data_IF_983440254026
#
_entry.id   IF_983440254026
#
_cell.length_a   1.000
_cell.length_b   1.000
_cell.length_c   1.000
_cell.angle_alpha   90.00
_cell.angle_beta   90.00
_cell.angle_gamma   90.00
#
_symmetry.space_group_name_H-M   'P 1'
#
loop_
_entity.id
_entity.type
_entity.pdbx_description
1 polymer ?
#
# COMPACT_ATOMS: atom_id res chain seq x y z
N UNK A 1 -15.89 22.06 13.25
CA UNK A 1 -14.81 21.30 13.22
C UNK A 1 -14.13 20.95 12.08
N UNK A 2 -13.18 21.43 11.80
CA UNK A 2 -12.17 20.97 10.50
C UNK A 2 -11.83 19.42 10.59
N UNK A 3 -11.78 18.29 9.94
CA UNK A 3 -11.56 17.19 10.30
C UNK A 3 -10.73 17.31 9.62
N UNK A 4 -8.98 16.92 10.51
CA UNK A 4 -7.66 17.64 9.94
C UNK A 4 -7.86 16.17 8.88
N UNK A 5 -7.89 16.39 7.48
CA UNK A 5 -7.68 15.00 6.49
C UNK A 5 -6.19 14.40 6.41
N UNK A 6 -5.53 13.15 7.19
CA UNK A 6 -4.00 13.25 6.45
C UNK A 6 -3.74 13.19 5.51
N UNK A 7 -2.61 14.07 4.88
CA UNK A 7 -1.59 13.96 3.59
C UNK A 7 -0.85 12.65 4.00
N UNK A 8 -0.48 12.11 2.61
CA UNK A 8 0.63 11.30 2.45
C UNK A 8 1.11 11.68 1.23
N UNK A 9 2.75 11.84 1.49
CA UNK A 9 3.87 12.41 0.45
C UNK A 9 4.32 11.02 0.08
N UNK A 10 4.37 10.95 -1.42
CA UNK A 10 5.36 9.26 -1.33
C UNK A 10 5.93 9.49 -2.89
N UNK A 11 6.59 8.62 -2.95
CA UNK A 11 7.34 9.21 -4.43
C UNK A 11 8.03 7.38 -4.57
N UNK A 12 8.53 7.19 -5.79
CA UNK A 12 8.90 5.72 -6.41
C UNK A 12 10.46 5.56 -6.04
N UNK A 13 10.98 4.51 -5.46
CA UNK A 13 12.51 4.06 -5.90
C UNK A 13 12.66 2.62 -6.67
N UNK A 14 13.85 2.76 -6.66
CA UNK A 14 14.32 1.67 -7.53
C UNK A 14 14.39 0.41 -6.54
N UNK A 15 13.56 -1.26 -6.62
CA UNK A 15 14.31 -1.69 -5.73
C UNK A 15 15.62 -1.94 -5.88
N UNK A 16 16.63 -2.16 -4.62
CA UNK A 16 17.69 -2.76 -4.69
C UNK A 16 19.21 -1.63 -5.24
N UNK A 17 18.53 -0.80 -5.72
CA UNK A 17 19.16 0.25 -6.57
C UNK A 17 19.96 0.78 -5.73
N UNK A 18 21.46 0.78 -6.81
CA UNK A 18 22.93 1.38 -6.47
C UNK A 18 22.53 2.81 -5.70
N UNK A 19 23.01 2.60 -4.55
CA UNK A 19 22.88 4.51 -3.61
C UNK A 19 23.23 5.10 -4.91
N UNK A 20 23.91 5.17 -6.18
CA UNK A 20 24.44 6.07 -6.92
C UNK A 20 23.15 6.48 -7.83
N UNK A 21 21.98 5.90 -8.37
CA UNK A 21 21.38 6.36 -9.62
C UNK A 21 19.82 6.55 -8.58
N UNK A 22 19.62 7.40 -7.60
CA UNK A 22 18.68 8.83 -8.23
C UNK A 22 17.20 8.69 -7.18
N UNK A 23 17.49 8.00 -6.36
CA UNK A 23 16.10 8.35 -5.48
C UNK A 23 16.39 8.19 -3.95
N UNK A 24 17.38 9.21 -3.66
CA UNK A 24 17.38 9.65 -2.08
C UNK A 24 16.47 10.74 -1.85
N UNK A 25 16.18 11.42 -0.49
CA UNK A 25 15.42 11.88 -0.67
C UNK A 25 15.46 13.54 -1.10
N UNK A 26 16.90 13.56 -1.16
CA UNK A 26 17.74 14.99 -2.28
C UNK A 26 17.44 15.02 -3.76
N UNK A 27 17.60 13.93 -4.37
CA UNK A 27 17.62 14.05 -5.20
C UNK A 27 15.68 14.09 -5.94
N UNK A 28 14.62 13.19 -5.37
CA UNK A 28 13.65 13.32 -5.16
C UNK A 28 13.26 15.10 -5.28
N UNK A 29 13.59 15.82 -3.85
CA UNK A 29 13.40 17.15 -3.78
C UNK A 29 13.59 17.69 -5.35
N UNK A 30 14.77 17.69 -5.63
CA UNK A 30 15.70 18.30 -6.38
C UNK A 30 15.16 17.95 -7.63
N UNK A 31 14.24 16.91 -8.27
CA UNK A 31 13.89 16.53 -9.22
C UNK A 31 12.34 17.05 -9.19
N UNK A 32 11.93 17.17 -7.98
CA UNK A 32 10.40 17.74 -7.94
C UNK A 32 9.34 16.51 -7.99
N UNK A 33 9.74 15.47 -7.48
CA UNK A 33 9.17 14.30 -7.97
C UNK A 33 8.71 13.33 -6.83
N UNK A 34 8.24 14.48 -5.12
CA UNK A 34 7.55 13.88 -4.48
C UNK A 34 6.13 14.35 -4.75
N UNK A 35 5.29 13.20 -4.62
CA UNK A 35 3.83 13.87 -4.76
C UNK A 35 2.98 13.68 -3.52
N UNK A 36 2.06 13.73 -3.92
CA UNK A 36 0.74 13.76 -2.69
C UNK A 36 -0.25 13.23 -2.81
N UNK A 37 -1.09 12.37 -1.95
CA UNK A 37 -2.15 11.52 -1.91
C UNK A 37 -3.41 12.07 -0.56
N UNK A 38 -4.25 11.22 -0.60
CA UNK A 38 -4.76 10.72 0.46
C UNK A 38 -6.24 9.33 0.63
N UNK A 39 -6.04 9.72 1.67
CA UNK A 39 -6.97 8.19 2.25
C UNK A 39 -8.34 8.29 1.81
N UNK A 40 -8.78 7.95 0.63
CA UNK A 40 -10.05 7.85 -0.12
C UNK A 40 -10.80 6.80 -0.28
N UNK A 41 -9.43 5.52 -0.16
CA UNK A 41 -10.44 4.17 -0.35
C UNK A 41 -11.07 4.09 -1.60
N UNK A 42 -12.24 3.07 -1.47
CA UNK A 42 -13.09 2.65 -2.79
C UNK A 42 -14.15 4.11 -3.29
N UNK A 43 -14.23 4.50 -4.51
CA UNK A 43 -15.37 5.29 -4.67
C UNK A 43 -16.61 4.33 -4.22
N UNK A 44 -18.03 4.70 -3.82
CA UNK A 44 -19.37 3.78 -3.31
C UNK A 44 -20.04 3.79 -4.68
N UNK A 45 -20.06 4.46 -5.81
CA UNK A 45 -20.62 3.95 -6.82
C UNK A 45 -20.00 2.91 -8.32
N UNK A 46 -18.28 3.07 -8.19
CA UNK A 46 -17.79 2.07 -9.40
C UNK A 46 -17.17 1.18 -8.20
N UNK A 47 -17.20 1.72 -6.94
CA UNK A 47 -15.99 0.44 -6.55
C UNK A 47 -14.59 0.66 -7.00
N UNK A 48 -14.11 1.52 -7.30
CA UNK A 48 -13.14 1.83 -7.90
C UNK A 48 -12.13 2.33 -7.21
N UNK A 49 -10.79 2.28 -6.72
CA UNK A 49 -9.93 2.37 -5.44
C UNK A 49 -9.24 3.59 -5.74
N UNK A 50 -9.59 4.64 -4.88
CA UNK A 50 -8.97 6.10 -4.91
C UNK A 50 -7.51 6.63 -4.12
N UNK A 51 -7.23 7.75 -4.36
CA UNK A 51 -6.36 7.93 -3.92
C UNK A 51 -4.86 7.00 -3.49
N UNK A 52 -4.12 7.21 -2.38
CA UNK A 52 -3.03 5.95 -2.07
C UNK A 52 -3.41 4.45 -2.58
N UNK A 53 -4.94 4.57 -2.48
CA UNK A 53 -5.21 2.97 -2.43
C UNK A 53 -4.81 2.34 -3.93
N UNK A 54 -4.97 3.30 -4.87
CA UNK A 54 -5.47 3.16 -6.60
C UNK A 54 -3.56 3.02 -7.05
N UNK A 55 -3.05 4.12 -6.18
CA UNK A 55 -1.13 3.69 -5.92
C UNK A 55 -1.02 2.49 -5.99
N UNK A 56 -0.95 2.40 -4.85
CA UNK A 56 -0.55 0.70 -4.41
C UNK A 56 -1.24 -0.81 -5.32
N UNK A 57 -2.51 -0.50 -5.59
CA UNK A 57 -2.94 -1.61 -6.30
C UNK A 57 -2.49 -1.47 -7.71
N UNK A 58 -2.55 -0.72 -8.24
CA UNK A 58 -1.54 -0.31 -9.54
C UNK A 58 -0.19 -1.09 -9.19
N UNK A 59 0.70 -0.57 -8.46
CA UNK A 59 1.80 -1.13 -8.11
C UNK A 59 2.35 -2.73 -7.88
N UNK A 60 0.68 -2.99 -6.91
CA UNK A 60 0.83 -4.67 -6.77
C UNK A 60 -0.11 -5.26 -7.89
N UNK A 61 -0.17 -5.09 -8.94
CA UNK A 61 -1.26 -5.43 -9.54
C UNK A 61 -1.30 -7.06 -10.15
N UNK A 62 0.18 -7.32 -10.01
CA UNK A 62 0.03 -8.92 -10.45
C UNK A 62 -0.66 -9.90 -9.32
N UNK A 63 -0.31 -9.27 -7.95
CA UNK A 63 -0.24 -10.04 -7.07
C UNK A 63 -1.84 -9.96 -6.86
N UNK A 64 -2.73 -8.65 -6.94
CA UNK A 64 -3.74 -8.39 -6.80
C UNK A 64 -4.76 -9.58 -7.66
N UNK A 65 -4.05 -9.65 -8.86
CA UNK A 65 -4.97 -10.58 -10.26
C UNK A 65 -5.12 -11.66 -9.63
N UNK A 66 -4.30 -12.29 -8.97
CA UNK A 66 -3.87 -13.51 -8.57
C UNK A 66 -4.75 -14.14 -7.29
N UNK A 67 -4.64 -13.12 -6.57
CA UNK A 67 -5.88 -12.87 -5.04
C UNK A 67 -7.00 -13.03 -5.33
N UNK A 68 -7.67 -12.30 -6.63
CA UNK A 68 -9.21 -12.12 -6.84
C UNK A 68 -8.94 -13.07 -7.67
N UNK A 69 -8.73 -13.83 -8.26
CA UNK A 69 -8.97 -15.38 -9.09
C UNK A 69 -8.81 -16.07 -7.53
N UNK A 70 -8.27 -16.26 -6.68
CA UNK A 70 -8.26 -17.10 -5.13
C UNK A 70 -9.79 -16.59 -4.99
N UNK A 71 -10.53 -15.23 -4.48
CA UNK A 71 -11.28 -15.35 -3.93
C UNK A 71 -12.80 -15.55 -4.92
N UNK A 72 -12.92 -15.32 -6.07
CA UNK A 72 -13.65 -15.97 -7.04
C UNK A 72 -13.57 -17.57 -6.87
N UNK A 73 -12.59 -18.46 -6.65
CA UNK A 73 -12.76 -19.71 -6.27
C UNK A 73 -13.01 -19.86 -5.00
N UNK A 74 -13.20 -18.58 -3.95
CA UNK A 74 -13.85 -19.42 -2.32
C UNK A 74 -15.26 -19.04 -2.70
N UNK A 75 -15.51 -18.08 -3.36
CA UNK A 75 -17.17 -17.55 -3.40
C UNK A 75 -17.42 -18.52 -4.28
N UNK A 76 -17.35 -19.26 -4.96
CA UNK A 76 -17.90 -20.67 -5.66
C UNK A 76 -17.14 -22.26 -5.27
N UNK A 77 -17.14 -21.99 -3.90
CA UNK A 77 -17.09 -23.16 -3.05
C UNK A 77 -15.98 -23.76 -3.80
N UNK A 78 -14.92 -23.57 -4.35
CA UNK A 78 -13.78 -24.16 -4.97
C UNK A 78 -12.52 -24.49 -4.19
N UNK A 79 -12.86 -24.52 -2.40
CA UNK A 79 -12.32 -24.70 -1.77
C UNK A 79 -12.59 -25.54 -0.51
N UNK A 80 -13.64 -25.71 -1.03
CA UNK A 80 -14.57 -26.65 0.30
C UNK A 80 -16.04 -26.03 0.18
N UNK A 81 -17.11 -26.81 1.35
CA UNK A 81 -18.47 -26.55 1.44
C UNK A 81 -18.56 -24.87 1.94
N UNK A 82 -19.76 -24.17 1.30
CA UNK A 82 -19.91 -23.38 2.21
C UNK A 82 -21.10 -23.36 3.56
N UNK A 83 -21.31 -24.55 3.25
CA UNK A 83 -22.85 -24.86 3.56
C UNK A 83 -22.98 -24.40 5.51
N UNK A 84 -21.91 -25.30 5.73
CA UNK A 84 -21.42 -25.79 7.27
C UNK A 84 -20.88 -24.90 8.18
N UNK A 85 -20.63 -24.79 9.33
CA UNK A 85 -19.82 -23.78 9.68
C UNK A 85 -18.55 -24.22 9.73
N UNK A 86 -18.04 -25.60 9.97
CA UNK A 86 -16.47 -26.25 9.63
C UNK A 86 -16.68 -26.03 8.36
N UNK A 87 -17.46 -26.53 7.40
CA UNK A 87 -17.36 -26.24 6.06
C UNK A 87 -16.55 -25.19 5.63
N UNK A 88 -16.74 -23.95 6.07
CA UNK A 88 -16.65 -22.50 5.74
C UNK A 88 -15.60 -22.45 6.27
N UNK A 89 -15.11 -22.43 8.05
CA UNK A 89 -13.94 -22.29 8.56
C UNK A 89 -12.45 -23.81 7.88
N UNK A 90 -12.86 -24.46 7.14
CA UNK A 90 -11.66 -25.14 6.17
C UNK A 90 -11.38 -24.35 5.00
N UNK A 91 -12.50 -23.96 4.38
CA UNK A 91 -12.70 -23.57 3.35
C UNK A 91 -11.88 -21.71 3.00
N UNK A 92 -11.92 -21.49 4.40
CA UNK A 92 -11.23 -20.30 4.73
C UNK A 92 -9.66 -20.26 4.92
N UNK A 93 -9.47 -21.01 5.98
CA UNK A 93 -8.09 -21.72 5.97
C UNK A 93 -6.84 -22.02 4.60
N UNK A 94 -8.04 -22.77 3.81
CA UNK A 94 -7.77 -23.35 2.30
C UNK A 94 -7.22 -22.07 1.51
N UNK A 95 -7.97 -21.14 1.65
CA UNK A 95 -7.99 -19.85 0.62
C UNK A 95 -6.59 -19.27 1.31
N UNK A 96 -6.55 -18.60 2.53
CA UNK A 96 -5.44 -17.89 3.26
C UNK A 96 -4.20 -18.57 3.13
N UNK A 97 -3.98 -19.88 3.05
CA UNK A 97 -2.92 -20.41 2.91
C UNK A 97 -2.56 -20.48 1.28
N UNK A 98 -3.61 -20.19 0.68
CA UNK A 98 -3.23 -20.04 -1.33
C UNK A 98 -2.68 -18.69 -1.24
N UNK A 99 -3.42 -17.81 -0.62
CA UNK A 99 -3.26 -16.51 -0.65
C UNK A 99 -1.93 -15.99 -0.29
N UNK A 100 -1.66 -16.80 0.71
CA UNK A 100 -0.42 -16.46 1.47
C UNK A 100 0.96 -16.96 0.45
N UNK A 101 0.63 -17.88 -0.52
CA UNK A 101 1.37 -18.52 -1.21
C UNK A 101 1.86 -16.92 -2.60
N UNK A 102 0.77 -17.24 -3.08
CA UNK A 102 0.79 -15.77 -3.87
C UNK A 102 1.59 -14.73 -3.58
N UNK A 103 1.37 -14.31 -1.90
CA UNK A 103 1.95 -12.91 -1.78
C UNK A 103 3.42 -13.36 -1.39
N UNK A 104 4.16 -14.49 -1.13
CA UNK A 104 4.94 -14.68 -0.90
C UNK A 104 5.99 -15.21 -2.66
N UNK A 105 5.08 -15.23 -4.33
CA UNK A 105 5.65 -16.08 -4.44
C UNK A 105 6.73 -14.77 -5.42
N UNK A 106 7.75 -15.08 -5.54
CA UNK A 106 8.68 -14.29 -6.26
C UNK A 106 9.04 -13.72 -7.42
N UNK A 107 8.30 -14.42 -8.32
CA UNK A 107 8.06 -14.73 -9.56
C UNK A 107 6.90 -13.41 -10.04
N UNK A 108 6.10 -12.98 -8.87
CA UNK A 108 5.14 -11.77 -8.97
C UNK A 108 5.84 -10.40 -8.96
N UNK A 109 5.33 -9.76 -9.77
CA UNK A 109 6.15 -7.97 -9.23
C UNK A 109 5.33 -7.56 -7.89
N UNK A 110 5.78 -7.10 -7.17
CA UNK A 110 5.58 -6.91 -6.08
C UNK A 110 6.35 -5.78 -5.22
N UNK A 111 5.68 -4.26 -4.94
CA UNK A 111 6.36 -3.65 -4.28
C UNK A 111 7.13 -4.12 -2.70
N UNK A 112 8.06 -2.95 -2.32
CA UNK A 112 8.94 -3.27 -1.05
C UNK A 112 8.00 -1.46 -0.80
N UNK A 113 7.48 -1.67 0.12
CA UNK A 113 6.60 0.20 1.04
C UNK A 113 7.58 0.28 2.11
N UNK A 114 7.90 1.39 2.20
CA UNK A 114 9.02 2.19 3.63
C UNK A 114 7.59 3.07 3.42
N UNK A 115 7.24 2.86 4.82
CA UNK A 115 6.69 3.97 5.81
C UNK A 115 7.49 4.54 6.63
N UNK A 116 7.33 6.13 6.76
CA UNK A 116 7.66 6.97 7.23
C UNK A 116 6.76 7.98 7.61
N UNK A 117 6.40 8.39 9.59
CA UNK A 117 5.38 9.10 10.07
C UNK A 117 6.16 10.61 10.22
N UNK A 118 5.58 11.04 10.11
CA UNK A 118 6.27 12.56 10.39
C UNK A 118 5.53 13.04 11.58
N UNK A 119 6.81 14.08 12.60
CA UNK A 119 6.00 14.04 13.61
C UNK A 119 4.78 14.74 14.10
N UNK A 120 4.05 15.31 13.25
CA UNK A 120 2.49 15.62 13.51
C UNK A 120 1.56 14.67 13.37
N UNK A 121 2.11 13.40 12.26
CA UNK A 121 0.93 12.09 12.20
C UNK A 121 0.98 11.62 13.28
N UNK A 122 -0.50 11.49 13.36
CA UNK A 122 -1.07 10.92 14.13
C UNK A 122 -1.38 9.23 14.32
N UNK A 123 -1.58 8.59 15.46
CA UNK A 123 -1.51 6.93 15.46
C UNK A 123 -2.34 6.37 14.49
N UNK A 124 -3.84 7.02 14.64
CA UNK A 124 -4.48 6.53 13.47
C UNK A 124 -4.33 6.82 11.91
N UNK A 125 -3.60 8.12 11.96
CA UNK A 125 -3.00 7.95 10.02
C UNK A 125 -2.12 6.56 10.20
N UNK A 126 -1.14 6.21 11.09
CA UNK A 126 -0.02 5.00 10.70
C UNK A 126 -1.05 3.84 10.73
N UNK A 127 -2.20 3.70 11.92
CA UNK A 127 -3.03 2.22 11.81
C UNK A 127 -4.02 2.53 10.13
N UNK A 128 -3.92 3.65 9.56
CA UNK A 128 -5.10 3.88 7.76
C UNK A 128 -3.70 2.78 7.23
N UNK A 129 -2.38 3.44 6.76
CA UNK A 129 -0.93 2.65 6.20
C UNK A 129 -1.10 1.34 6.70
N UNK A 130 -1.14 0.86 7.85
CA UNK A 130 -0.79 -0.21 8.07
C UNK A 130 -2.44 -1.47 7.52
N UNK A 131 -3.59 -0.94 7.46
CA UNK A 131 -4.72 -1.64 6.58
C UNK A 131 -4.69 -1.50 5.39
N UNK A 132 -4.39 -0.07 4.45
CA UNK A 132 -3.61 -0.35 3.29
C UNK A 132 -3.05 -1.36 2.60
N UNK A 133 -1.65 -1.65 3.50
CA UNK A 133 -0.80 -2.67 3.43
C UNK A 133 -1.51 -4.17 3.30
N UNK A 134 -2.74 -4.48 4.70
CA UNK A 134 -3.31 -5.70 4.66
C UNK A 134 -4.47 -5.84 3.28
N UNK A 135 -5.22 -4.74 3.08
CA UNK A 135 -6.50 -4.49 2.08
C UNK A 135 -5.69 -5.09 0.71
N UNK A 136 -4.45 -3.92 0.35
CA UNK A 136 -3.65 -4.41 -0.79
C UNK A 136 -2.82 -5.72 -1.20
N UNK A 137 -2.99 -6.54 -0.28
CA UNK A 137 -2.26 -7.77 0.07
C UNK A 137 -0.43 -7.42 -0.44
N UNK A 138 -0.21 -6.28 0.23
CA UNK A 138 1.08 -6.02 0.34
C UNK A 138 1.88 -6.87 1.48
N UNK A 139 3.04 -7.50 0.44
CA UNK A 139 3.74 -8.84 1.42
C UNK A 139 4.31 -8.06 2.28
N UNK A 140 5.70 -7.17 1.63
CA UNK A 140 6.96 -6.12 2.18
C UNK A 140 6.82 -4.80 2.38
N UNK A 141 6.68 -4.70 3.64
CA UNK A 141 6.36 -3.40 4.43
C UNK A 141 7.66 -2.90 5.20
N UNK A 142 7.91 -2.38 5.61
CA UNK A 142 8.77 -1.47 6.82
C UNK A 142 8.21 -0.06 7.36
N UNK A 143 8.82 0.18 8.72
CA UNK A 143 8.08 1.62 9.18
C UNK A 143 9.66 1.80 9.64
N UNK A 144 9.84 2.56 8.86
CA UNK A 144 11.11 3.96 9.75
C UNK A 144 11.30 5.06 10.07
N UNK A 145 12.28 5.25 10.83
CA UNK A 145 11.86 7.02 10.80
C UNK A 145 12.70 7.79 9.96
N UNK A 146 11.55 9.03 10.40
CA UNK A 146 11.64 10.04 9.49
C UNK A 146 13.13 10.97 9.41
N UNK A 147 14.39 10.58 8.56
CA UNK A 147 15.45 11.29 8.25
C UNK A 147 15.41 13.05 8.55
N UNK A 148 16.61 13.78 8.53
CA UNK A 148 16.29 15.12 8.29
C UNK A 148 16.40 15.57 7.12
N UNK A 149 16.93 14.66 5.56
CA UNK A 149 16.69 15.06 4.62
C UNK A 149 15.30 14.25 3.91
N UNK A 150 14.59 13.10 4.73
CA UNK A 150 12.96 13.24 4.31
C UNK A 150 12.24 14.25 4.70
N UNK A 151 12.64 15.28 5.97
CA UNK A 151 11.60 16.42 6.10
C UNK A 151 11.93 17.18 5.71
N UNK A 152 13.20 17.58 5.06
CA UNK A 152 13.53 19.05 4.46
C UNK A 152 12.83 18.74 2.58
N UNK A 153 12.89 17.51 1.64
CA UNK A 153 12.06 16.78 1.01
C UNK A 153 10.44 17.35 1.10
N UNK A 154 9.86 17.31 2.56
CA UNK A 154 8.64 17.67 2.73
C UNK A 154 8.67 19.03 2.57
N UNK A 155 9.15 19.39 3.23
CA UNK A 155 8.92 20.99 3.53
C UNK A 155 9.41 21.66 2.36
N UNK A 156 9.84 21.48 1.27
CA UNK A 156 10.46 21.78 -0.55
C UNK A 156 9.64 21.49 -0.93
N UNK A 157 8.75 20.33 -1.04
CA UNK A 157 7.44 20.24 -1.40
C UNK A 157 5.89 21.32 -1.41
N UNK A 158 5.99 21.43 0.31
CA UNK A 158 5.22 22.15 0.66
C UNK A 158 5.14 23.62 0.25
N UNK A 159 6.60 24.40 0.59
CA UNK A 159 6.71 25.58 -0.23
C UNK A 159 7.13 25.80 -1.89
N UNK A 160 6.91 25.04 -2.37
CA UNK A 160 6.70 24.77 -3.86
C UNK A 160 4.94 24.76 -4.41
N UNK A 161 3.74 23.95 -3.61
CA UNK A 161 2.95 23.74 -3.68
C UNK A 161 1.93 24.04 -2.79
N UNK A 162 2.28 24.47 -1.53
CA UNK A 162 0.92 25.19 -0.52
C UNK A 162 1.35 26.53 -0.33
N UNK A 163 1.14 27.49 -1.18
CA UNK A 163 1.46 28.86 -1.30
C UNK A 163 0.02 29.41 -0.79
#
# INVERSE_FOLDING_TARGET
NGKIVPVIYYYFGKPGGDAGLGNTPESVSANNNLQESEFLGNDEKSGAARGIRAIIQQRNKEVLTEVNKLKEKYANGGFGSLETKDGREQAQAAYDEAASKVRKDENLKKPIIIIKSTPQASFGSLVEVLDEMQINSISKYQIDNMTKADSTMVIDYQNRHHK
#
